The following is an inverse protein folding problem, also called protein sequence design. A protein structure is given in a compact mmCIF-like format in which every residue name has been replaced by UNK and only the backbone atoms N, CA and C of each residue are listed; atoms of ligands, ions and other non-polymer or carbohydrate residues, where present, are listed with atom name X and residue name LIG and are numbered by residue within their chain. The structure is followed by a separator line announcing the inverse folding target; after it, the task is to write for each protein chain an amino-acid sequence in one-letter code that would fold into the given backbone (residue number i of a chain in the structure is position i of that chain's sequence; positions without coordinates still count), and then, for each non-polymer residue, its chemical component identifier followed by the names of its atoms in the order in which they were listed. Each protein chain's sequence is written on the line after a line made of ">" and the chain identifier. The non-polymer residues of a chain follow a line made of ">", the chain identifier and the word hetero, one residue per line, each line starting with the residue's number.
data_IF_197032128706
#
_entry.id   IF_197032128706
#
_cell.length_a   1.000
_cell.length_b   1.000
_cell.length_c   1.000
_cell.angle_alpha   90.00
_cell.angle_beta   90.00
_cell.angle_gamma   90.00
#
_symmetry.space_group_name_H-M   'P 1'
#
loop_
_entity.id
_entity.type
_entity.pdbx_description
1 polymer ?
#
# COMPACT_ATOMS: atom_id res chain seq x y z
N UNK A 1 -3.42 -6.01 10.21
CA UNK A 1 -3.11 -4.95 9.58
C UNK A 1 -3.44 -4.80 8.04
N UNK A 2 -4.55 -4.23 7.76
CA UNK A 2 -5.24 -3.76 6.37
C UNK A 2 -4.61 -3.28 5.56
N UNK A 3 -3.89 -3.32 4.41
CA UNK A 3 -3.57 -1.72 3.40
C UNK A 3 -4.50 -1.29 3.63
N UNK A 4 -5.69 -0.78 3.38
CA UNK A 4 -6.40 -0.10 2.76
C UNK A 4 -7.01 0.78 4.09
N UNK A 5 -6.78 0.72 5.42
CA UNK A 5 -6.44 1.49 6.49
C UNK A 5 -5.57 2.16 6.39
N UNK A 6 -4.17 2.36 6.13
CA UNK A 6 -3.45 3.54 5.40
C UNK A 6 -4.37 4.30 4.25
N UNK A 7 -4.54 3.81 3.14
CA UNK A 7 -5.32 4.62 2.32
C UNK A 7 -6.40 5.53 2.64
N UNK A 8 -7.49 5.31 3.85
CA UNK A 8 -8.40 5.57 4.27
C UNK A 8 -7.89 6.74 5.54
N UNK A 9 -6.81 6.14 6.08
CA UNK A 9 -6.20 7.34 7.45
C UNK A 9 -5.54 9.06 6.43
N UNK A 10 -5.22 8.41 5.02
CA UNK A 10 -4.13 9.01 4.66
C UNK A 10 -5.46 10.04 4.01
N UNK A 11 -6.91 9.59 3.29
CA UNK A 11 -7.73 10.25 2.18
C UNK A 11 -8.14 11.31 3.45
N UNK A 12 -8.84 10.78 4.28
CA UNK A 12 -9.11 11.55 5.78
C UNK A 12 -8.69 12.87 6.20
N UNK A 13 -7.28 11.92 6.81
CA UNK A 13 -6.67 13.27 6.39
C UNK A 13 -6.35 14.62 5.65
N UNK A 14 -6.07 14.23 4.05
CA UNK A 14 -5.89 15.59 3.42
C UNK A 14 -7.90 15.72 3.19
N UNK A 15 -8.24 15.24 3.20
CA UNK A 15 -9.86 15.70 3.10
C UNK A 15 -10.43 16.45 4.20
N UNK A 16 -10.45 16.16 5.53
CA UNK A 16 -10.84 16.65 6.95
C UNK A 16 -9.76 17.75 7.72
N UNK A 17 -8.40 17.42 7.58
CA UNK A 17 -7.08 18.41 8.26
C UNK A 17 -6.70 18.84 7.01
N UNK A 18 -6.94 18.85 6.08
CA UNK A 18 -6.31 19.54 4.76
C UNK A 18 -4.52 19.47 4.96
N UNK A 19 -4.35 18.15 5.42
CA UNK A 19 -3.24 17.92 5.05
C UNK A 19 -2.66 17.86 3.85
N UNK A 20 -0.89 18.21 3.53
CA UNK A 20 0.09 17.72 2.43
C UNK A 20 0.31 16.81 2.64
N UNK A 21 1.21 16.47 1.33
CA UNK A 21 1.92 15.15 0.96
C UNK A 21 3.05 14.63 2.38
N UNK A 22 3.64 15.71 2.54
CA UNK A 22 4.52 15.56 4.20
C UNK A 22 4.15 14.27 5.39
N UNK A 23 2.68 15.14 5.35
CA UNK A 23 2.11 14.56 6.47
C UNK A 23 1.62 13.19 6.32
N UNK A 24 0.96 12.85 5.08
CA UNK A 24 0.65 11.57 5.28
C UNK A 24 1.87 10.44 4.16
N UNK A 25 2.97 11.03 4.58
CA UNK A 25 3.92 10.44 3.98
C UNK A 25 4.45 8.85 4.59
N UNK A 26 3.89 8.27 5.62
CA UNK A 26 3.87 7.57 6.55
C UNK A 26 3.02 6.47 6.06
N UNK A 27 1.50 6.39 5.60
CA UNK A 27 0.54 6.34 5.42
C UNK A 27 1.06 5.69 3.64
N UNK A 28 1.67 6.27 2.68
CA UNK A 28 1.88 6.45 1.50
C UNK A 28 2.95 5.28 1.41
N UNK A 29 4.00 5.35 2.50
CA UNK A 29 4.89 4.69 2.37
C UNK A 29 4.58 3.05 2.54
N UNK A 30 4.15 3.20 4.01
CA UNK A 30 3.54 1.54 4.12
C UNK A 30 2.34 1.20 2.93
N UNK A 31 1.85 1.70 2.19
CA UNK A 31 1.05 1.09 0.78
C UNK A 31 1.80 1.07 0.38
N UNK A 32 3.18 1.66 -0.18
CA UNK A 32 4.18 0.84 -1.37
C UNK A 32 5.35 -0.10 -0.84
N UNK A 33 4.96 -0.62 1.07
CA UNK A 33 5.85 -1.40 0.75
C UNK A 33 4.57 -2.59 0.79
N UNK A 34 3.81 -2.69 1.21
CA UNK A 34 2.57 -3.57 0.66
C UNK A 34 2.10 -4.42 -0.62
N UNK A 35 2.62 -3.20 -1.54
CA UNK A 35 2.27 -2.83 -3.14
C UNK A 35 3.40 -3.84 -3.41
N UNK A 36 4.77 -3.58 -2.50
CA UNK A 36 6.22 -4.49 -3.24
C UNK A 36 5.93 -5.72 -2.78
N UNK A 37 5.08 -6.12 -1.34
CA UNK A 37 5.21 -7.65 -1.14
C UNK A 37 4.31 -7.94 -2.00
N UNK A 38 2.94 -7.60 -2.19
CA UNK A 38 2.11 -8.44 -3.33
C UNK A 38 2.28 -8.34 -4.92
N UNK A 39 3.89 -7.58 -4.91
CA UNK A 39 4.15 -7.62 -6.18
C UNK A 39 5.05 -8.69 -6.16
N UNK A 40 5.80 -9.22 -5.32
CA UNK A 40 6.89 -9.95 -5.09
C UNK A 40 5.94 -11.66 -4.67
N UNK A 41 5.19 -11.84 -3.69
CA UNK A 41 4.39 -12.83 -3.85
C UNK A 41 3.24 -13.21 -5.04
N UNK A 42 3.29 -12.23 -5.88
CA UNK A 42 2.49 -12.66 -7.27
C UNK A 42 3.60 -13.32 -8.03
N UNK A 43 5.00 -12.64 -8.20
CA UNK A 43 6.02 -13.05 -8.84
C UNK A 43 5.84 -14.47 -8.62
N UNK A 44 6.14 -15.03 -7.44
CA UNK A 44 6.74 -16.46 -7.11
C UNK A 44 5.42 -17.41 -7.13
N UNK A 45 4.11 -16.56 -7.12
CA UNK A 45 2.93 -17.52 -7.44
C UNK A 45 2.90 -17.65 -8.66
N UNK A 46 3.30 -17.00 -9.38
CA UNK A 46 2.74 -17.15 -11.26
C UNK A 46 4.68 -18.02 -11.23
N UNK A 47 5.55 -17.73 -11.24
CA UNK A 47 6.94 -18.69 -11.16
C UNK A 47 6.24 -19.99 -11.09
N UNK A 48 5.76 -19.93 -9.82
CA UNK A 48 5.14 -21.55 -8.78
C UNK A 48 4.14 -22.25 -10.30
N UNK A 49 3.64 -21.55 -10.22
CA UNK A 49 2.11 -22.31 -11.57
C UNK A 49 2.58 -22.33 -12.78
N UNK A 50 3.62 -21.56 -13.17
CA UNK A 50 4.23 -21.85 -14.74
C UNK A 50 5.02 -22.96 -14.80
N UNK A 51 5.02 -24.30 -13.98
CA UNK A 51 5.57 -25.39 -14.32
C UNK A 51 4.90 -26.46 -14.33
N UNK A 52 3.36 -26.33 -14.72
CA UNK A 52 2.59 -27.12 -15.20
C UNK A 52 2.59 -27.07 -16.94
#
# INVERSE_FOLDING_TARGET
>A
IMPMYYAGDALKDVMYKGAGLSEISGDLTALVIFAAIFIVLNILALKKYRTL
#
